data_IF_524243408687
#
_entry.id   IF_524243408687
#
_cell.length_a   1.000
_cell.length_b   1.000
_cell.length_c   1.000
_cell.angle_alpha   90.00
_cell.angle_beta   90.00
_cell.angle_gamma   90.00
#
_symmetry.space_group_name_H-M   'P 1'
#
loop_
_entity.id
_entity.type
_entity.pdbx_description
1 polymer ?
#
# COMPACT_ATOMS: atom_id res chain seq x y z
N UNK A 1 -13.01 -16.69 -7.53
CA UNK A 1 -12.80 -15.68 -8.68
C UNK A 1 -11.34 -15.27 -7.74
N UNK A 2 -10.80 -14.39 -8.55
CA UNK A 2 -9.28 -13.63 -8.66
C UNK A 2 -9.89 -12.15 -8.07
N UNK A 3 -9.18 -11.57 -7.03
CA UNK A 3 -9.57 -10.25 -6.54
C UNK A 3 -8.61 -9.69 -7.62
N UNK A 4 -9.27 -8.17 -7.37
CA UNK A 4 -8.09 -7.23 -8.50
C UNK A 4 -6.77 -7.04 -8.64
N UNK A 5 -5.88 -7.30 -7.55
CA UNK A 5 -4.78 -7.57 -7.48
C UNK A 5 -4.27 -8.26 -8.23
N UNK A 6 -4.66 -9.79 -7.77
CA UNK A 6 -4.37 -10.92 -8.68
C UNK A 6 -4.55 -10.93 -9.92
N UNK A 7 -5.79 -10.46 -10.32
CA UNK A 7 -6.19 -10.21 -11.87
C UNK A 7 -4.88 -9.26 -12.45
N UNK A 8 -4.96 -8.26 -12.08
CA UNK A 8 -3.52 -7.61 -12.73
C UNK A 8 -2.32 -8.05 -12.41
N UNK A 9 -1.96 -8.97 -11.86
CA UNK A 9 -0.73 -9.41 -11.93
C UNK A 9 -0.97 -10.58 -13.31
N UNK A 10 -2.00 -11.34 -13.45
CA UNK A 10 -2.55 -12.40 -14.04
C UNK A 10 -2.59 -11.26 -15.87
N UNK A 11 -2.97 -10.44 -15.83
CA UNK A 11 -2.84 -9.40 -16.85
C UNK A 11 -1.84 -9.09 -17.54
N UNK A 12 -1.10 -8.78 -16.82
CA UNK A 12 1.15 -8.53 -17.09
C UNK A 12 1.36 -9.61 -17.10
N UNK A 13 1.64 -10.94 -16.74
CA UNK A 13 2.14 -12.11 -17.06
C UNK A 13 1.87 -12.52 -18.06
N UNK A 14 0.25 -12.33 -18.59
CA UNK A 14 0.12 -12.70 -20.13
C UNK A 14 0.68 -11.63 -20.64
N UNK A 15 0.58 -10.76 -20.91
CA UNK A 15 0.91 -9.76 -21.39
C UNK A 15 2.70 -10.02 -22.16
N UNK A 16 3.29 -10.03 -20.59
CA UNK A 16 4.91 -10.60 -20.78
C UNK A 16 5.12 -11.49 -21.28
N UNK A 17 4.39 -12.56 -21.87
CA UNK A 17 4.25 -14.00 -22.39
C UNK A 17 4.48 -13.66 -23.46
N UNK A 18 3.93 -12.70 -24.36
CA UNK A 18 4.20 -11.99 -25.50
C UNK A 18 4.89 -11.23 -25.84
N UNK A 19 5.72 -10.93 -24.96
CA UNK A 19 6.86 -9.99 -25.18
C UNK A 19 6.86 -8.51 -24.87
N UNK A 20 5.25 -8.40 -24.15
CA UNK A 20 4.95 -7.07 -23.75
C UNK A 20 5.41 -6.75 -22.25
N UNK A 21 6.42 -5.93 -21.88
CA UNK A 21 7.12 -5.98 -20.71
C UNK A 21 7.87 -5.12 -20.61
N UNK A 22 8.46 -4.51 -19.34
CA UNK A 22 9.83 -3.78 -19.26
C UNK A 22 11.01 -4.90 -19.41
N UNK A 23 12.17 -4.27 -19.84
CA UNK A 23 13.16 -5.09 -20.06
C UNK A 23 14.17 -5.07 -18.61
N UNK A 24 14.02 -4.06 -17.85
CA UNK A 24 14.67 -3.63 -16.76
C UNK A 24 13.80 -3.32 -15.67
N UNK A 25 14.12 -3.60 -14.72
CA UNK A 25 13.71 -3.46 -13.20
C UNK A 25 13.71 -0.88 -13.13
N UNK A 26 13.98 -0.50 -13.35
CA UNK A 26 14.69 0.74 -13.98
C UNK A 26 13.38 1.44 -14.24
N UNK A 27 13.13 0.75 -15.40
CA UNK A 27 11.89 1.12 -16.79
C UNK A 27 10.19 1.18 -15.39
N UNK A 28 10.17 0.04 -14.69
CA UNK A 28 9.18 -0.38 -14.22
C UNK A 28 8.87 0.65 -12.91
N UNK A 29 10.03 1.10 -11.83
CA UNK A 29 10.01 1.71 -10.80
C UNK A 29 9.81 3.65 -11.61
N UNK A 30 10.24 3.93 -12.49
CA UNK A 30 9.92 4.89 -13.32
C UNK A 30 8.55 4.99 -13.86
N UNK A 31 7.98 4.19 -14.47
CA UNK A 31 6.54 4.26 -14.56
C UNK A 31 5.52 4.03 -13.41
N UNK A 32 5.95 3.57 -11.94
CA UNK A 32 5.36 4.25 -10.98
C UNK A 32 5.33 5.74 -10.37
N UNK A 33 6.37 6.15 -10.40
CA UNK A 33 6.84 7.75 -10.18
C UNK A 33 6.08 8.61 -11.13
N UNK A 34 5.75 8.01 -12.45
CA UNK A 34 5.30 8.55 -13.41
C UNK A 34 3.83 8.95 -12.95
N UNK A 35 2.89 7.42 -12.81
CA UNK A 35 1.75 7.52 -12.38
C UNK A 35 1.14 8.00 -11.23
N UNK A 36 2.12 8.28 -10.36
CA UNK A 36 2.07 8.70 -8.74
C UNK A 36 1.84 10.20 -9.28
N UNK A 37 2.82 11.10 -10.40
CA UNK A 37 2.90 12.32 -10.42
C UNK A 37 1.94 13.00 -11.22
N UNK A 38 1.12 11.96 -11.99
CA UNK A 38 0.29 12.26 -12.95
C UNK A 38 -1.30 12.23 -11.78
N UNK A 39 -1.44 11.38 -10.97
CA UNK A 39 -2.48 11.57 -10.38
C UNK A 39 -2.13 12.42 -9.33
N UNK A 40 -1.24 13.43 -8.89
CA UNK A 40 -0.54 14.45 -8.17
C UNK A 40 -1.44 15.70 -9.15
N UNK A 41 -1.50 15.75 -10.24
CA UNK A 41 -1.61 16.51 -11.26
C UNK A 41 -3.20 16.42 -11.51
N UNK A 42 -3.78 15.46 -11.52
CA UNK A 42 -5.46 15.50 -11.42
C UNK A 42 -5.91 16.32 -10.71
N UNK A 43 -5.42 17.00 -9.43
CA UNK A 43 -6.17 18.11 -8.76
C UNK A 43 -7.49 18.04 -8.03
N UNK A 44 -8.73 18.67 -8.76
CA UNK A 44 -9.69 17.84 -7.70
C UNK A 44 -10.32 17.13 -8.73
N UNK A 45 -9.72 16.81 -9.82
CA UNK A 45 -10.65 16.66 -10.69
C UNK A 45 -10.97 14.82 -10.54
N UNK A 46 -12.49 14.25 -9.90
CA UNK A 46 -12.44 13.48 -9.23
C UNK A 46 -12.68 12.04 -10.57
N UNK A 47 -12.70 12.41 -11.69
CA UNK A 47 -12.66 11.42 -12.62
C UNK A 47 -11.36 11.31 -12.91
N UNK A 48 -10.44 12.74 -13.30
CA UNK A 48 -9.13 11.95 -13.51
C UNK A 48 -8.17 11.44 -12.21
N UNK A 49 -8.88 11.66 -11.18
CA UNK A 49 -8.26 11.41 -9.84
C UNK A 49 -8.55 9.33 -9.46
N UNK A 50 -9.51 8.85 -10.16
CA UNK A 50 -10.37 7.88 -10.64
C UNK A 50 -9.68 6.73 -11.47
N UNK A 51 -9.37 7.56 -13.04
CA UNK A 51 -8.76 6.95 -13.77
C UNK A 51 -7.17 6.62 -13.18
N UNK A 52 -6.40 7.94 -12.49
CA UNK A 52 -4.64 8.12 -12.27
C UNK A 52 -4.41 7.01 -11.24
N UNK A 53 -5.55 7.04 -10.06
CA UNK A 53 -5.13 6.05 -9.15
C UNK A 53 -5.29 4.50 -9.53
N UNK A 54 -6.09 4.37 -10.41
CA UNK A 54 -6.20 2.90 -10.93
C UNK A 54 -4.43 2.21 -11.51
N UNK A 55 -4.44 3.42 -12.64
CA UNK A 55 -3.51 3.38 -13.28
C UNK A 55 -2.01 3.08 -12.15
N UNK A 56 -2.10 3.75 -11.32
CA UNK A 56 -0.67 4.08 -10.49
C UNK A 56 -0.97 2.48 -9.77
N UNK A 57 -2.32 2.40 -8.82
CA UNK A 57 -2.39 0.67 -8.40
C UNK A 57 -1.49 -0.64 -9.81
N UNK A 58 -2.08 -0.52 -10.31
CA UNK A 58 -1.69 -1.49 -12.07
C UNK A 58 -0.07 -0.89 -11.73
N UNK A 59 0.65 -0.01 -12.09
CA UNK A 59 1.67 0.11 -12.03
C UNK A 59 2.72 -0.69 -10.73
N UNK A 60 1.50 -0.60 -9.58
CA UNK A 60 2.28 -1.13 -8.46
C UNK A 60 2.43 -2.66 -8.67
N UNK A 61 1.39 -2.76 -9.03
CA UNK A 61 1.32 -4.62 -8.99
C UNK A 61 2.29 -5.18 -10.13
N UNK A 62 2.68 -4.17 -11.07
CA UNK A 62 3.94 -4.78 -12.08
C UNK A 62 5.04 -4.69 -11.50
N UNK A 63 5.34 -3.37 -10.74
CA UNK A 63 6.34 -3.24 -9.83
C UNK A 63 6.84 -4.84 -8.79
N UNK A 64 5.30 -5.17 -8.38
CA UNK A 64 5.50 -6.08 -7.48
C UNK A 64 6.19 -7.68 -8.05
N UNK A 65 5.42 -7.79 -9.42
CA UNK A 65 5.54 -8.42 -9.77
C UNK A 65 7.63 -8.73 -10.48
N UNK A 66 7.82 -7.87 -10.90
CA UNK A 66 9.18 -7.84 -10.71
C UNK A 66 10.25 -7.76 -9.94
N UNK A 67 9.65 -7.35 -8.53
CA UNK A 67 10.30 -7.81 -7.03
C UNK A 67 10.09 -9.16 -6.95
N UNK A 68 9.29 -10.01 -7.31
CA UNK A 68 9.16 -11.48 -6.69
C UNK A 68 7.99 -11.05 -6.18
N UNK A 69 7.33 -10.53 -5.53
CA UNK A 69 6.53 -10.21 -4.29
C UNK A 69 4.87 -10.73 -4.75
N UNK A 70 4.51 -11.24 -4.20
CA UNK A 70 2.82 -11.40 -4.64
C UNK A 70 1.80 -9.98 -3.72
N UNK A 71 1.26 -9.53 -4.65
CA UNK A 71 0.33 -8.24 -4.39
C UNK A 71 -0.13 -8.48 -3.25
N UNK A 72 -0.98 -9.28 -3.51
CA UNK A 72 -2.06 -9.92 -2.28
C UNK A 72 -1.99 -10.70 -1.38
N UNK A 73 -0.57 -10.95 -1.20
CA UNK A 73 -0.35 -11.63 0.02
C UNK A 73 0.52 -10.43 0.65
N UNK A 74 1.19 -9.69 0.07
CA UNK A 74 1.92 -8.25 0.66
C UNK A 74 0.60 -7.43 1.17
N UNK A 75 -0.31 -7.63 0.55
CA UNK A 75 -1.60 -6.72 0.91
C UNK A 75 -2.07 -7.40 2.18
N UNK A 76 -2.74 -8.20 1.83
CA UNK A 76 -3.32 -9.36 3.14
C UNK A 76 -2.14 -9.02 4.87
N UNK A 77 -0.75 -9.02 4.49
CA UNK A 77 0.46 -9.30 5.58
C UNK A 77 0.30 -7.50 5.62
N UNK A 78 -0.19 -6.59 5.29
CA UNK A 78 0.24 -5.09 5.98
C UNK A 78 -1.30 -4.76 6.31
N UNK A 79 -2.64 -5.38 5.73
CA UNK A 79 -3.62 -5.20 6.72
C UNK A 79 -3.56 -6.08 8.10
N UNK A 80 -3.11 -7.21 8.41
CA UNK A 80 -2.59 -7.41 9.38
C UNK A 80 -1.89 -7.25 10.22
N UNK A 81 -0.80 -6.39 10.14
CA UNK A 81 -0.02 -5.45 10.50
C UNK A 81 -0.98 -4.23 11.18
N UNK A 82 -1.64 -3.62 10.62
CA UNK A 82 -2.04 -2.57 10.80
C UNK A 82 -3.29 -2.94 11.75
N UNK A 83 -3.95 -4.25 11.66
CA UNK A 83 -5.05 -4.60 12.84
C UNK A 83 -4.20 -4.80 13.76
N UNK A 84 -3.02 -5.08 14.28
CA UNK A 84 -2.25 -5.50 15.03
C UNK A 84 -1.52 -4.60 15.58
N UNK A 85 -1.36 -3.53 15.23
CA UNK A 85 -0.62 -1.96 15.67
C UNK A 85 -1.86 -1.27 16.49
N UNK A 86 -2.82 -1.31 15.42
CA UNK A 86 -4.09 0.05 15.75
C UNK A 86 -4.63 -0.88 17.34
N UNK A 87 -4.82 -2.07 17.31
CA UNK A 87 -5.04 -2.76 18.82
C UNK A 87 -4.13 -2.71 19.89
N UNK A 88 -2.98 -2.43 19.56
CA UNK A 88 -2.19 -1.82 20.47
C UNK A 88 -2.47 -0.68 20.69
N UNK A 89 -2.53 0.46 19.82
CA UNK A 89 -3.06 1.75 19.72
C UNK A 89 -4.61 1.73 21.04
N UNK A 90 -5.59 1.19 20.89
CA UNK A 90 -6.65 1.03 21.89
C UNK A 90 -6.30 0.87 23.05
N UNK A 91 -5.35 -0.30 23.04
CA UNK A 91 -4.84 -0.63 24.28
C UNK A 91 -4.36 0.47 25.42
N UNK A 92 -3.37 1.29 24.64
CA UNK A 92 -2.40 2.24 25.46
C UNK A 92 -3.72 3.39 25.74
N UNK A 93 -4.51 3.66 24.82
CA UNK A 93 -5.13 4.64 24.85
C UNK A 93 -6.16 4.73 26.24
N UNK A 94 -6.79 3.15 26.55
CA UNK A 94 -7.79 2.72 27.14
C UNK A 94 -6.75 2.63 28.48
N UNK A 95 -5.40 2.19 28.47
CA UNK A 95 -4.81 2.38 29.93
C UNK A 95 -4.53 4.24 30.31
N UNK A 96 -4.55 4.96 29.37
CA UNK A 96 -4.15 6.56 30.07
C UNK A 96 -5.40 7.16 30.17
N UNK A 97 -6.81 6.71 30.13
CA UNK A 97 -8.06 7.14 30.04
C UNK A 97 -8.27 8.08 28.89
N UNK A 98 -7.72 7.91 27.80
CA UNK A 98 -7.97 8.94 26.97
C UNK A 98 -9.05 8.12 25.69
N UNK A 99 -9.97 8.85 25.38
CA UNK A 99 -10.73 9.16 24.10
C UNK A 99 -10.06 8.85 22.67
N UNK A 100 -10.74 7.60 21.85
CA UNK A 100 -9.97 7.51 20.52
C UNK A 100 -10.78 8.92 19.34
N UNK A 101 -10.46 9.60 19.57
CA UNK A 101 -10.85 10.56 18.47
C UNK A 101 -9.50 11.38 18.30
N UNK A 102 -10.16 12.74 17.19
CA UNK A 102 -9.07 13.20 16.46
C UNK A 102 -8.48 14.36 17.12
N UNK A 103 -8.61 14.54 18.45
CA UNK A 103 -8.33 15.73 19.62
C UNK A 103 -7.08 15.27 20.46
N UNK A 104 -7.25 13.69 20.09
CA UNK A 104 -6.27 12.45 20.96
C UNK A 104 -5.20 11.75 19.69
N UNK A 105 -5.49 12.72 18.56
CA UNK A 105 -4.34 11.90 17.46
C UNK A 105 -2.87 11.72 17.87
N UNK A 106 -2.38 12.82 18.10
CA UNK A 106 -0.87 13.23 19.09
C UNK A 106 -0.05 11.50 19.76
N UNK A 107 -1.96 12.00 20.86
CA UNK A 107 -1.45 10.30 21.45
C UNK A 107 -1.32 9.41 20.85
N UNK A 108 -2.53 9.23 19.35
CA UNK A 108 -2.62 7.82 19.38
C UNK A 108 -1.31 7.71 18.20
N UNK A 109 -0.84 8.89 17.35
CA UNK A 109 0.50 8.24 16.56
C UNK A 109 1.34 7.74 17.59
N UNK A 110 1.87 8.52 18.99
CA UNK A 110 2.92 7.91 19.76
C UNK A 110 2.20 6.57 20.37
N UNK A 111 1.71 5.79 20.75
CA UNK A 111 0.97 4.65 20.89
C UNK A 111 1.97 4.15 19.56
N UNK A 112 1.43 4.58 18.24
CA UNK A 112 1.79 3.37 17.11
C UNK A 112 3.37 3.68 17.01
N UNK A 113 3.64 4.54 17.00
CA UNK A 113 5.47 4.46 17.24
C UNK A 113 5.83 3.35 18.33
N UNK A 114 5.02 3.42 19.25
CA UNK A 114 5.73 2.72 20.41
C UNK A 114 5.44 0.70 19.74
N UNK A 115 4.26 1.07 19.59
CA UNK A 115 4.33 -0.38 18.80
C UNK A 115 5.26 -0.76 17.68
N UNK A 116 5.27 0.05 17.16
CA UNK A 116 6.67 -0.02 16.53
C UNK A 116 7.65 -0.68 16.61
N UNK A 117 8.14 0.24 17.62
CA UNK A 117 9.85 0.20 18.59
C UNK A 117 9.70 -1.44 19.49
N UNK A 118 8.70 -1.69 20.20
CA UNK A 118 8.07 -2.48 20.83
C UNK A 118 8.41 -4.38 19.19
N UNK A 119 7.98 -4.23 18.57
CA UNK A 119 8.21 -5.18 17.15
C UNK A 119 9.56 -5.24 16.59
N UNK A 120 10.05 -4.51 16.68
CA UNK A 120 11.90 -4.25 16.28
C UNK A 120 12.66 -4.76 17.20
N UNK A 121 12.44 -4.85 18.76
CA UNK A 121 12.95 -5.31 19.85
C UNK A 121 12.97 -6.94 20.05
N UNK A 122 11.02 -7.41 19.10
CA UNK A 122 11.04 -8.91 19.56
C UNK A 122 11.77 -9.92 17.91
N UNK A 123 11.88 -8.59 17.07
CA UNK A 123 12.89 -9.46 16.25
C UNK A 123 14.02 -9.49 16.06
#
# INVERSE_FOLDING_TARGET
MLDALSKAAQLQRQAAAKGFDWPELDGVWAKVREELNELEQAGDDTAARYEELGDLLFAIVNLARHLKVEPTDAMIAANAKFERRFAYVEDAMAAACKTLCAENLAAMDAAWDQAKAEERERA
#
